data_IF_119988491395
#
_entry.id   IF_119988491395
#
_cell.length_a   1.000
_cell.length_b   1.000
_cell.length_c   1.000
_cell.angle_alpha   90.00
_cell.angle_beta   90.00
_cell.angle_gamma   90.00
#
_symmetry.space_group_name_H-M   'P 1'
#
loop_
_entity.id
_entity.type
_entity.pdbx_description
1 polymer ?
#
# COMPACT_ATOMS: atom_id res chain seq x y z
N UNK A 1 8.17 -20.31 4.95
CA UNK A 1 7.87 -20.81 3.59
C UNK A 1 6.08 -19.66 3.23
N UNK A 2 5.31 -20.60 3.51
CA UNK A 2 3.63 -20.14 3.51
C UNK A 2 4.22 -18.25 3.61
N UNK A 3 4.68 -17.96 4.64
CA UNK A 3 4.33 -16.26 5.01
C UNK A 3 4.74 -15.41 3.48
N UNK A 4 6.49 -16.26 2.79
CA UNK A 4 6.67 -15.57 1.41
C UNK A 4 6.34 -15.10 0.59
N UNK A 5 5.07 -16.54 0.29
CA UNK A 5 4.40 -16.72 -0.85
C UNK A 5 2.57 -15.95 -1.15
N UNK A 6 2.40 -15.77 0.22
CA UNK A 6 1.34 -14.64 0.55
C UNK A 6 2.09 -13.30 0.09
N UNK A 7 3.05 -13.02 0.97
CA UNK A 7 3.81 -11.28 0.51
C UNK A 7 4.00 -11.34 -1.41
N UNK A 8 4.41 -12.22 -1.84
CA UNK A 8 4.46 -12.47 -3.03
C UNK A 8 3.05 -12.03 -3.96
N UNK A 9 2.14 -12.90 -3.45
CA UNK A 9 1.08 -12.67 -4.07
C UNK A 9 0.27 -11.04 -3.99
N UNK A 10 0.55 -10.50 -2.52
CA UNK A 10 -0.03 -9.46 -2.33
C UNK A 10 0.38 -8.07 -2.79
N UNK A 11 1.59 -8.24 -3.31
CA UNK A 11 2.83 -7.51 -3.98
C UNK A 11 2.33 -7.64 -5.07
N UNK A 12 2.17 -8.83 -6.03
CA UNK A 12 1.67 -9.23 -7.53
C UNK A 12 0.37 -8.06 -7.78
N UNK A 13 -0.81 -8.76 -6.88
CA UNK A 13 -2.26 -8.04 -6.82
C UNK A 13 -2.12 -6.66 -7.21
N UNK A 14 -1.31 -5.86 -6.05
CA UNK A 14 -1.19 -4.53 -5.87
C UNK A 14 -0.13 -3.99 -6.91
N UNK A 15 0.49 -4.57 -7.62
CA UNK A 15 1.68 -4.44 -8.56
C UNK A 15 0.37 -4.44 -10.22
N UNK A 16 -0.27 -5.31 -10.59
CA UNK A 16 -1.34 -5.94 -11.64
C UNK A 16 -3.13 -4.92 -11.55
N UNK A 17 -3.14 -4.89 -10.01
CA UNK A 17 -4.61 -3.89 -9.74
C UNK A 17 -4.36 -2.15 -9.73
N UNK A 18 -4.29 -1.74 -10.04
CA UNK A 18 -3.89 0.14 -9.89
C UNK A 18 -5.50 0.67 -9.05
N UNK A 19 -5.23 0.98 -7.82
CA UNK A 19 -5.93 1.06 -7.19
C UNK A 19 -6.48 2.84 -7.31
N UNK A 20 -5.62 3.52 -8.16
CA UNK A 20 -5.97 5.35 -8.33
C UNK A 20 -6.61 4.77 -9.57
N UNK A 21 -6.81 4.30 -10.53
CA UNK A 21 -7.47 4.40 -11.80
C UNK A 21 -8.19 3.23 -12.15
N UNK A 22 -8.51 2.39 -11.27
CA UNK A 22 -9.44 1.35 -11.70
C UNK A 22 -10.72 1.28 -10.49
N UNK A 23 -12.04 1.59 -11.44
CA UNK A 23 -13.44 1.69 -10.74
C UNK A 23 -13.77 0.84 -9.84
N UNK A 24 -13.23 -0.47 -9.84
CA UNK A 24 -13.09 -1.69 -8.82
C UNK A 24 -12.87 -1.04 -7.53
N UNK A 25 -12.08 0.17 -7.09
CA UNK A 25 -11.53 0.28 -5.86
C UNK A 25 -12.47 1.62 -5.21
N UNK A 26 -13.86 1.18 -4.50
CA UNK A 26 -14.67 2.02 -4.20
C UNK A 26 -14.27 3.63 -3.71
N UNK A 27 -14.99 4.91 -3.79
CA UNK A 27 -13.58 6.01 -3.61
C UNK A 27 -13.74 5.84 -1.56
N UNK A 28 -12.69 6.00 -1.32
CA UNK A 28 -12.62 6.07 0.40
C UNK A 28 -13.69 7.23 0.83
N UNK A 29 -14.67 6.28 1.45
CA UNK A 29 -15.78 7.59 2.41
C UNK A 29 -15.32 8.23 3.33
N UNK A 30 -13.57 7.69 4.04
CA UNK A 30 -12.99 8.61 4.56
C UNK A 30 -12.17 10.16 4.48
N UNK A 31 -12.04 9.92 2.96
CA UNK A 31 -11.68 10.59 1.67
C UNK A 31 -12.61 11.59 1.22
N UNK A 32 -14.03 11.11 1.04
CA UNK A 32 -15.06 11.86 0.98
C UNK A 32 -15.43 12.91 2.05
N UNK A 33 -15.44 12.32 3.10
CA UNK A 33 -16.19 13.32 4.49
C UNK A 33 -14.77 14.20 4.74
N UNK A 34 -13.28 14.22 4.68
CA UNK A 34 -12.25 14.37 5.21
C UNK A 34 -11.29 15.01 4.34
N UNK A 35 -11.50 15.02 3.32
CA UNK A 35 -10.53 15.40 2.07
C UNK A 35 -9.14 14.81 2.45
N UNK A 36 -9.03 13.56 3.06
CA UNK A 36 -7.31 13.15 3.50
C UNK A 36 -7.76 11.77 3.90
N UNK A 37 -6.71 11.00 3.12
CA UNK A 37 -6.32 9.78 2.36
C UNK A 37 -6.46 8.62 4.46
N UNK A 38 -7.33 8.00 4.21
CA UNK A 38 -7.03 7.09 5.50
C UNK A 38 -6.02 6.49 5.26
N UNK A 39 -5.25 5.35 6.73
CA UNK A 39 -4.54 4.93 6.30
C UNK A 39 -4.51 3.69 5.58
N UNK A 40 -5.58 3.02 5.84
CA UNK A 40 -5.91 2.14 4.66
C UNK A 40 -6.09 2.16 3.17
N UNK A 41 -6.63 3.41 2.50
CA UNK A 41 -6.43 3.73 1.18
C UNK A 41 -5.19 4.75 0.62
N UNK A 42 -4.48 5.06 1.34
CA UNK A 42 -3.79 6.08 1.12
C UNK A 42 -1.78 4.72 1.40
N UNK A 43 -2.52 3.81 2.07
CA UNK A 43 -1.41 2.89 2.19
C UNK A 43 -1.10 1.60 1.30
N UNK A 44 -2.21 1.29 0.53
CA UNK A 44 -2.43 0.51 -0.68
C UNK A 44 -1.68 1.48 -1.71
N UNK A 45 -2.03 2.67 -1.75
CA UNK A 45 -1.61 3.28 -3.06
C UNK A 45 -0.43 3.37 -2.93
N UNK A 46 0.25 3.91 -1.66
CA UNK A 46 1.81 3.74 -1.63
C UNK A 46 2.41 2.87 -1.90
N UNK A 47 1.72 1.37 -1.44
CA UNK A 47 2.36 0.31 -1.65
C UNK A 47 2.35 -0.35 -3.37
N UNK A 48 1.42 0.47 -4.16
CA UNK A 48 1.29 0.07 -5.27
C UNK A 48 2.91 1.14 -6.09
N UNK A 49 3.05 2.62 -5.34
CA UNK A 49 3.91 3.33 -5.90
C UNK A 49 5.21 2.90 -5.67
N UNK A 50 5.51 2.29 -4.48
CA UNK A 50 6.67 1.78 -3.81
C UNK A 50 7.19 0.11 -5.26
N UNK A 51 5.90 -0.86 -5.12
CA UNK A 51 6.23 -1.61 -6.45
C UNK A 51 6.71 -1.61 -7.51
N UNK A 52 6.42 -0.44 -8.19
CA UNK A 52 6.96 0.54 -9.04
C UNK A 52 8.09 1.03 -8.83
N UNK A 53 9.05 1.17 -8.27
CA UNK A 53 9.96 2.02 -7.81
C UNK A 53 9.65 3.33 -7.22
N UNK A 54 8.37 3.95 -7.16
CA UNK A 54 8.06 5.42 -7.06
C UNK A 54 8.64 5.87 -5.37
N UNK A 55 9.02 5.68 -4.80
CA UNK A 55 9.65 5.97 -3.63
C UNK A 55 9.17 7.38 -3.33
N UNK A 56 8.95 8.62 -3.74
CA UNK A 56 8.69 9.95 -3.55
C UNK A 56 7.23 10.06 -3.24
N UNK A 57 6.30 9.48 -4.49
CA UNK A 57 5.22 9.34 -5.03
C UNK A 57 4.63 8.36 -3.46
N UNK A 58 5.06 7.56 -3.24
CA UNK A 58 4.66 6.77 -1.82
C UNK A 58 5.11 7.27 -0.95
N UNK A 59 5.67 8.03 -0.67
CA UNK A 59 5.78 9.29 0.47
C UNK A 59 4.84 9.99 0.48
N UNK A 60 4.64 10.62 -0.33
CA UNK A 60 3.52 11.81 -0.45
C UNK A 60 1.54 11.21 -0.17
N UNK A 61 1.70 10.10 -0.69
CA UNK A 61 0.55 8.82 -0.72
C UNK A 61 0.40 8.70 0.81
N UNK A 62 1.34 7.97 1.28
CA UNK A 62 1.69 7.68 3.17
C UNK A 62 2.97 7.78 3.28
N UNK A 63 3.63 8.95 4.30
CA UNK A 63 5.10 8.52 4.27
C UNK A 63 4.83 7.49 5.82
N UNK A 64 3.95 7.10 6.16
CA UNK A 64 3.75 6.59 7.84
C UNK A 64 3.92 5.34 7.23
N UNK A 65 3.12 4.69 6.20
CA UNK A 65 3.15 3.47 5.93
C UNK A 65 4.96 3.22 5.31
N UNK A 66 5.33 4.18 4.57
CA UNK A 66 6.61 3.94 3.71
C UNK A 66 7.48 3.44 4.91
N UNK A 67 7.62 4.18 5.99
CA UNK A 67 8.28 4.08 7.28
C UNK A 67 7.79 2.66 7.84
N UNK A 68 6.84 2.48 8.30
CA UNK A 68 6.29 1.43 8.68
C UNK A 68 6.73 -0.06 8.54
N UNK A 69 7.01 0.35 7.03
CA UNK A 69 6.51 -1.16 5.85
C UNK A 69 8.08 -1.44 6.89
N UNK A 70 9.12 -1.21 6.63
CA UNK A 70 10.51 -2.36 7.31
C UNK A 70 10.74 -2.91 8.32
N UNK A 71 9.73 -2.25 9.57
CA UNK A 71 9.23 -2.83 10.67
C UNK A 71 8.40 -3.79 10.46
N UNK A 72 7.39 -3.91 9.77
CA UNK A 72 6.62 -4.68 9.54
C UNK A 72 6.99 -5.64 9.04
N UNK A 73 7.54 -5.90 7.57
CA UNK A 73 8.28 -6.78 7.45
C UNK A 73 9.68 -7.37 8.23
N UNK A 74 10.30 -6.79 8.90
CA UNK A 74 11.02 -6.98 9.75
C UNK A 74 10.99 -8.22 11.00
N UNK A 75 9.18 -7.62 11.26
CA UNK A 75 8.38 -8.31 12.30
C UNK A 75 8.14 -9.62 11.89
N UNK A 76 7.40 -9.50 10.87
CA UNK A 76 6.67 -10.71 10.27
C UNK A 76 7.99 -12.21 9.26
N UNK A 77 9.11 -11.48 9.49
CA UNK A 77 9.98 -12.38 9.40
C UNK A 77 10.83 -12.39 10.84
N UNK A 78 11.19 -12.09 11.33
CA UNK A 78 11.27 -12.21 13.51
C UNK A 78 10.25 -13.14 13.82
N UNK A 79 9.05 -13.68 13.29
CA UNK A 79 8.67 -14.27 14.31
C UNK A 79 8.34 -15.76 13.63
#
# INVERSE_FOLDING_TARGET
>A
MALGAGLAVAMVFLYKFNPAGTSFYPPCPFNMLSGLYCPGCGSLRALHQLSHGHLLAALYLNPLMVIALPFIVYGLFSG
#
